data_IF_784258387897
#
_entry.id   IF_784258387897
#
_cell.length_a   1.000
_cell.length_b   1.000
_cell.length_c   1.000
_cell.angle_alpha   90.00
_cell.angle_beta   90.00
_cell.angle_gamma   90.00
#
_symmetry.space_group_name_H-M   'P 1'
#
loop_
_entity.id
_entity.type
_entity.pdbx_description
1 polymer ?
#
# COMPACT_ATOMS: atom_id res chain seq x y z
N UNK A 1 15.82 -12.40 -2.38
CA UNK A 1 14.84 -13.07 -2.71
C UNK A 1 14.48 -12.15 -4.19
N UNK A 2 13.06 -12.65 -4.12
CA UNK A 2 12.18 -11.88 -5.52
C UNK A 2 11.81 -10.53 -4.71
N UNK A 3 11.21 -9.41 -5.46
CA UNK A 3 10.59 -8.71 -4.99
C UNK A 3 8.91 -9.50 -4.66
N UNK A 4 8.15 -9.00 -3.55
CA UNK A 4 7.13 -9.06 -3.33
C UNK A 4 6.00 -7.72 -3.58
N UNK A 5 4.84 -8.68 -4.52
CA UNK A 5 3.81 -7.57 -4.58
C UNK A 5 2.62 -7.46 -2.63
N UNK A 6 3.13 -6.08 -3.26
CA UNK A 6 2.30 -5.65 -1.83
C UNK A 6 0.91 -5.47 -1.83
N UNK A 7 0.91 -4.58 -3.07
CA UNK A 7 -0.72 -4.60 -3.57
C UNK A 7 -0.74 -3.60 -5.27
N UNK A 8 -1.93 -4.11 -5.69
CA UNK A 8 -2.52 -3.39 -6.65
C UNK A 8 -3.50 -2.94 -6.59
N UNK A 9 -3.17 -0.86 -6.90
CA UNK A 9 -3.63 -0.12 -6.45
C UNK A 9 -5.65 -0.31 -7.18
N UNK A 10 -6.59 -0.54 -6.25
CA UNK A 10 -7.68 0.14 -6.83
C UNK A 10 -7.99 1.26 -6.48
N UNK A 11 -7.76 1.77 -5.52
CA UNK A 11 -8.42 3.20 -4.72
C UNK A 11 -6.85 3.78 -4.71
N UNK A 12 -6.69 5.11 -4.93
CA UNK A 12 -6.17 5.91 -4.70
C UNK A 12 -6.75 6.90 -4.22
N UNK A 13 -6.04 7.81 -3.20
CA UNK A 13 -6.70 8.98 -2.37
C UNK A 13 -5.32 10.18 -2.24
N UNK A 14 -5.43 11.38 -2.61
CA UNK A 14 -4.18 12.20 -2.40
C UNK A 14 -4.37 13.22 -1.14
N UNK A 15 -3.74 12.98 -0.25
CA UNK A 15 -3.73 13.72 0.91
C UNK A 15 -3.16 14.57 1.05
N UNK A 16 -3.65 16.07 0.51
CA UNK A 16 -2.58 17.28 1.09
C UNK A 16 -1.61 17.39 1.74
N UNK A 17 -0.42 17.91 1.81
CA UNK A 17 0.48 17.73 3.05
C UNK A 17 0.98 16.35 3.86
N UNK A 18 -0.13 14.93 2.83
CA UNK A 18 0.16 13.76 3.55
C UNK A 18 1.27 12.86 2.64
N UNK A 19 0.89 13.02 1.41
CA UNK A 19 0.95 11.78 0.22
C UNK A 19 -0.49 11.20 -0.25
N UNK A 20 -0.17 9.96 -0.30
CA UNK A 20 -0.91 9.05 -1.22
C UNK A 20 -1.19 7.92 -0.34
N UNK A 21 -2.47 7.79 -0.27
CA UNK A 21 -3.58 6.36 -0.02
C UNK A 21 -3.55 6.08 -1.19
N UNK A 22 -2.93 4.56 -1.26
CA UNK A 22 -3.00 3.38 -2.17
C UNK A 22 -3.96 1.99 -1.46
N UNK A 23 -4.99 2.00 -2.18
CA UNK A 23 -5.70 0.94 -1.40
C UNK A 23 -6.12 -0.53 -2.34
N UNK A 24 -6.18 -2.19 -2.22
CA UNK A 24 -6.18 -2.79 -2.63
C UNK A 24 -8.01 -2.96 -2.14
N UNK A 25 -8.25 -3.88 -3.13
CA UNK A 25 -9.62 -4.63 -2.77
C UNK A 25 -9.77 -5.21 -1.53
N UNK A 26 -10.53 -5.74 -0.60
CA UNK A 26 -10.75 -6.55 0.70
C UNK A 26 -9.88 -7.69 0.75
N UNK A 27 -9.21 -8.37 -0.14
CA UNK A 27 -8.75 -9.79 -0.24
C UNK A 27 -7.20 -9.47 -0.17
N UNK A 28 -6.79 -8.18 -0.23
CA UNK A 28 -4.74 -8.46 -0.64
C UNK A 28 -4.62 -8.41 0.95
N UNK A 29 -4.00 -9.45 1.11
CA UNK A 29 -3.42 -10.09 2.40
C UNK A 29 -2.29 -9.96 2.41
N UNK A 30 -1.68 -9.44 1.69
CA UNK A 30 0.09 -9.02 1.71
C UNK A 30 0.45 -8.02 2.60
N UNK A 31 -0.26 -7.26 2.99
CA UNK A 31 0.05 -5.92 3.92
C UNK A 31 -0.02 -6.67 5.42
N UNK A 32 -1.02 -7.38 5.33
CA UNK A 32 -1.32 -7.48 7.01
C UNK A 32 -0.39 -8.81 7.57
N UNK A 33 0.73 -8.43 7.17
CA UNK A 33 2.26 -9.26 7.52
C UNK A 33 2.68 -8.04 8.28
N UNK A 34 2.41 -7.02 7.92
CA UNK A 34 3.44 -5.86 8.64
C UNK A 34 2.67 -5.27 9.72
N UNK A 35 3.42 -5.07 10.68
CA UNK A 35 2.82 -3.94 11.84
C UNK A 35 2.63 -3.10 11.53
N UNK A 36 1.27 -2.49 11.76
CA UNK A 36 0.65 -0.94 11.50
C UNK A 36 1.74 0.29 11.79
N UNK A 37 1.88 0.67 11.42
CA UNK A 37 2.98 2.33 11.05
C UNK A 37 4.04 1.19 10.59
N UNK A 38 4.14 0.41 9.99
CA UNK A 38 5.48 0.01 9.43
C UNK A 38 6.25 0.75 8.52
N UNK A 39 7.06 1.47 8.41
CA UNK A 39 7.76 2.31 7.18
C UNK A 39 8.53 1.40 6.29
N UNK A 40 8.21 1.09 4.81
CA UNK A 40 9.02 0.40 4.46
C UNK A 40 9.25 1.26 2.80
N UNK A 41 10.24 0.55 2.41
CA UNK A 41 10.69 1.33 0.92
C UNK A 41 10.31 0.80 -0.23
N UNK A 42 9.16 1.26 -0.90
CA UNK A 42 8.25 -0.09 -2.12
C UNK A 42 8.69 0.95 -3.40
N UNK A 43 8.65 0.17 -4.13
CA UNK A 43 8.52 0.10 -5.40
C UNK A 43 7.35 0.52 -6.53
N UNK A 44 7.02 1.09 -7.12
CA UNK A 44 6.04 1.42 -8.30
C UNK A 44 5.92 1.23 -9.55
N UNK A 45 5.01 0.29 -9.62
CA UNK A 45 5.90 0.24 -11.35
C UNK A 45 4.76 1.08 -12.48
N UNK A 46 5.54 2.05 -12.44
CA UNK A 46 4.46 3.26 -13.38
C UNK A 46 5.12 3.26 -14.73
N UNK A 47 3.86 3.60 -15.47
CA UNK A 47 4.23 3.23 -17.40
C UNK A 47 5.59 4.08 -17.45
N UNK A 48 6.09 5.14 -16.90
CA UNK A 48 6.86 5.95 -16.95
C UNK A 48 8.24 5.65 -16.54
N UNK A 49 8.72 4.52 -15.68
CA UNK A 49 9.53 3.83 -15.31
C UNK A 49 9.04 3.39 -13.76
N UNK A 50 9.87 2.48 -13.05
CA UNK A 50 9.83 2.20 -11.54
C UNK A 50 9.94 3.43 -10.97
N UNK A 51 9.45 3.46 -9.89
CA UNK A 51 9.62 4.69 -8.78
C UNK A 51 9.83 4.03 -7.04
N UNK A 52 11.02 4.43 -6.77
CA UNK A 52 10.76 4.12 -4.94
C UNK A 52 10.95 5.29 -4.49
N UNK A 53 10.00 4.75 -3.18
CA UNK A 53 9.43 5.75 -2.43
C UNK A 53 9.13 5.73 -0.41
N UNK A 54 9.33 6.05 -0.14
CA UNK A 54 8.97 5.62 1.51
C UNK A 54 7.52 5.52 1.56
N UNK A 55 7.16 4.40 2.07
CA UNK A 55 5.46 4.35 2.47
C UNK A 55 5.32 3.59 3.63
N UNK A 56 3.95 4.27 4.62
CA UNK A 56 3.80 3.53 5.96
C UNK A 56 2.45 2.45 5.22
N UNK A 57 2.40 1.06 6.39
CA UNK A 57 1.60 0.60 6.44
C UNK A 57 0.07 0.94 7.03
N UNK A 58 -0.94 1.32 6.86
CA UNK A 58 -2.13 1.93 7.28
C UNK A 58 -3.13 1.12 7.30
N UNK A 59 -4.34 2.10 8.58
CA UNK A 59 -5.76 0.85 8.61
C UNK A 59 -6.58 1.83 8.21
N UNK A 60 -7.29 1.69 6.99
CA UNK A 60 -8.58 2.67 6.85
C UNK A 60 -10.14 1.70 7.37
N UNK A 61 -10.53 2.11 8.17
CA UNK A 61 -11.94 1.76 8.60
C UNK A 61 -12.72 2.15 7.39
N UNK A 62 -13.16 1.56 6.70
CA UNK A 62 -14.37 1.37 6.31
C UNK A 62 -16.17 1.45 6.24
N UNK A 63 -16.69 2.83 6.43
CA UNK A 63 -18.39 2.40 7.02
C UNK A 63 -19.03 1.18 6.62
N UNK A 64 -18.85 0.76 7.50
CA UNK A 64 -20.25 -0.79 7.15
C UNK A 64 -20.94 -0.90 6.51
N UNK A 65 -21.44 -1.03 5.07
CA UNK A 65 -22.33 -0.85 4.13
C UNK A 65 -23.46 -1.16 5.29
N UNK A 66 -23.94 -2.26 5.93
CA UNK A 66 -24.89 -1.93 6.96
C UNK A 66 -24.53 -1.76 8.25
N UNK A 67 -25.39 -1.40 9.50
CA UNK A 67 -24.97 -0.31 10.82
C UNK A 67 -24.64 -1.82 11.91
N UNK A 68 -24.88 -3.06 11.53
CA UNK A 68 -25.08 -3.97 12.31
C UNK A 68 -23.53 -5.12 12.11
N UNK A 69 -22.23 -4.75 10.75
CA UNK A 69 -21.64 -5.69 10.46
C UNK A 69 -20.07 -4.93 10.93
N UNK A 70 -19.79 -5.49 11.83
CA UNK A 70 -18.18 -5.18 12.11
C UNK A 70 -17.26 -5.18 11.00
N UNK A 71 -17.20 -4.41 9.69
CA UNK A 71 -16.61 -4.30 8.60
C UNK A 71 -15.31 -4.24 9.20
N UNK A 72 -14.68 -5.54 8.70
CA UNK A 72 -12.88 -5.54 8.97
C UNK A 72 -12.56 -4.22 8.25
N UNK A 73 -11.28 -3.65 8.64
CA UNK A 73 -10.55 -2.40 8.31
C UNK A 73 -9.27 -2.95 7.27
N UNK A 74 -9.27 -2.15 6.26
CA UNK A 74 -8.70 -2.41 4.87
C UNK A 74 -7.38 -1.99 5.42
N UNK A 75 -5.90 -3.05 4.92
CA UNK A 75 -4.85 -2.30 5.13
C UNK A 75 -4.05 -1.58 4.04
N UNK A 76 -3.48 -0.19 3.97
CA UNK A 76 -3.35 0.16 2.74
C UNK A 76 -1.99 0.56 3.02
N UNK A 77 -1.59 1.60 1.71
CA UNK A 77 -0.27 1.72 1.82
C UNK A 77 -0.64 3.49 1.65
N UNK A 78 0.10 4.46 3.10
CA UNK A 78 -0.10 6.08 2.55
C UNK A 78 1.48 5.77 1.88
N UNK A 79 1.92 6.39 0.88
CA UNK A 79 2.82 6.48 -0.01
C UNK A 79 3.29 8.26 0.62
N UNK A 80 4.41 8.57 1.00
CA UNK A 80 5.24 9.45 2.31
C UNK A 80 6.12 10.48 1.00
N UNK A 81 5.12 10.87 -0.66
CA UNK A 81 5.82 11.58 -1.87
C UNK A 81 4.79 12.77 -2.08
N UNK A 82 4.80 13.43 -2.11
CA UNK A 82 4.16 14.83 -3.11
C UNK A 82 4.31 14.08 -4.41
N UNK A 83 5.08 13.85 -5.05
CA UNK A 83 5.80 13.43 -6.25
C UNK A 83 4.89 12.55 -7.07
N UNK A 84 3.82 11.17 -5.99
CA UNK A 84 3.49 10.07 -6.56
C UNK A 84 2.07 11.00 -7.25
N UNK A 85 1.51 11.74 -6.85
CA UNK A 85 0.18 12.22 -7.51
C UNK A 85 -0.82 10.84 -6.72
N UNK A 86 -2.03 11.07 -7.84
CA UNK A 86 -3.29 10.25 -7.91
C UNK A 86 -2.33 8.60 -8.67
N UNK A 87 -2.52 7.94 -7.82
CA UNK A 87 -1.60 6.71 -9.09
C UNK A 87 -3.42 6.01 -9.73
N UNK A 88 -2.88 5.79 -10.87
CA UNK A 88 -3.76 4.43 -12.32
C UNK A 88 -4.10 3.36 -11.08
N UNK A 89 -5.21 2.80 -11.64
CA UNK A 89 -5.90 1.30 -11.50
C UNK A 89 -5.17 0.64 -11.93
N UNK A 90 -4.79 -0.61 -11.11
CA UNK A 90 -3.65 -1.27 -11.93
C UNK A 90 -2.42 -1.45 -11.74
N UNK A 91 -1.83 -0.04 -11.12
CA UNK A 91 -0.77 0.13 -10.39
C UNK A 91 0.27 -1.08 -9.48
N UNK A 92 1.29 -1.70 -9.34
CA UNK A 92 1.73 -2.70 -9.08
C UNK A 92 2.46 -1.51 -7.71
N UNK A 93 2.52 -2.31 -6.77
CA UNK A 93 3.52 -1.91 -5.39
C UNK A 93 3.79 -2.61 -5.23
N UNK A 94 5.27 -2.49 -5.26
CA UNK A 94 5.92 -4.01 -4.85
C UNK A 94 7.21 -3.47 -3.46
N UNK A 95 7.17 -4.55 -2.91
CA UNK A 95 8.39 -4.46 -1.50
C UNK A 95 9.90 -5.10 -2.63
N UNK A 96 10.79 -4.65 -2.72
CA UNK A 96 12.00 -4.43 -3.58
C UNK A 96 12.58 -5.67 -2.58
N UNK A 97 13.08 -6.89 -3.25
CA UNK A 97 14.11 -7.90 -2.81
C UNK A 97 15.11 -7.35 -1.51
N UNK A 98 15.91 -6.71 -1.21
CA UNK A 98 16.76 -6.48 -0.44
C UNK A 98 15.54 -5.60 1.01
N UNK A 99 14.49 -5.33 0.78
CA UNK A 99 13.92 -5.13 2.21
C UNK A 99 12.79 -6.24 2.57
N UNK A 100 12.44 -7.49 1.95
CA UNK A 100 12.08 -8.90 1.61
C UNK A 100 12.91 -9.36 3.29
N UNK A 101 13.90 -9.51 2.94
CA UNK A 101 15.00 -10.26 3.65
C UNK A 101 14.99 -9.46 5.52
N UNK A 102 14.46 -8.53 5.58
CA UNK A 102 14.51 -7.80 6.66
C UNK A 102 13.19 -8.10 7.37
N UNK A 103 11.85 -7.99 6.87
CA UNK A 103 10.84 -8.49 7.16
C UNK A 103 10.50 -10.23 7.75
N UNK A 104 11.87 -10.88 7.01
CA UNK A 104 11.63 -12.38 7.39
C UNK A 104 10.06 -13.25 6.68
N UNK A 105 9.87 -12.32 5.39
CA UNK A 105 9.26 -13.13 4.07
C UNK A 105 9.75 -14.66 3.67
N UNK A 106 9.95 -15.33 4.15
CA UNK A 106 10.30 -16.57 4.03
C UNK A 106 9.07 -17.60 3.73
#
# INVERSE_FOLDING_TARGET
MPDQLLITVETSLRLPGLGTLAGAGRHDAALRRFPLHANLEVELRLPHGPLKVPATVEELQRPADTPDADAPADYVLLLDSDAVGELPVGTEIWLPAEWADIYNLS
#
